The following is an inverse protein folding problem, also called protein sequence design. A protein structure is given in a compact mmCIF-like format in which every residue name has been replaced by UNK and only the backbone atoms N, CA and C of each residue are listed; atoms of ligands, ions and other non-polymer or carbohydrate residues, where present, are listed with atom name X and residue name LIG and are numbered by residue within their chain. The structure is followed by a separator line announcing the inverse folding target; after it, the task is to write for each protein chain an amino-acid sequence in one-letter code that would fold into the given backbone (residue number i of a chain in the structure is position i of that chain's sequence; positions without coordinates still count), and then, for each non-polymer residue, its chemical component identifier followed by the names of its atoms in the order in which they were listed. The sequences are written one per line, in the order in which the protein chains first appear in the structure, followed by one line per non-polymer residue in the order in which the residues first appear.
data_IF_342528638322
#
_entry.id   IF_342528638322
#
_cell.length_a   1.000
_cell.length_b   1.000
_cell.length_c   1.000
_cell.angle_alpha   90.00
_cell.angle_beta   90.00
_cell.angle_gamma   90.00
#
_symmetry.space_group_name_H-M   'P 1'
#
loop_
_entity.id
_entity.type
_entity.pdbx_description
1 polymer ?
#
# COMPACT_ATOMS: atom_id res chain seq x y z
N UNK A 1 -6.43 -20.68 25.14
CA UNK A 1 -6.95 -19.41 24.59
C UNK A 1 -5.75 -18.23 24.36
N UNK A 2 -4.59 -17.99 24.46
CA UNK A 2 -4.44 -16.73 23.58
C UNK A 2 -5.11 -15.91 22.65
N UNK A 3 -4.94 -14.99 22.92
CA UNK A 3 -5.33 -13.62 21.33
C UNK A 3 -4.29 -13.11 20.88
N UNK A 4 -4.28 -14.00 19.62
CA UNK A 4 -3.22 -13.83 18.53
C UNK A 4 -3.37 -13.71 17.23
N UNK A 5 -5.17 -13.69 17.13
CA UNK A 5 -5.40 -13.27 15.92
C UNK A 5 -5.75 -11.77 15.71
N UNK A 6 -5.35 -10.93 16.35
CA UNK A 6 -5.65 -9.37 16.19
C UNK A 6 -5.06 -8.42 15.33
N UNK A 7 -3.36 -9.35 15.33
CA UNK A 7 -2.13 -8.63 15.03
C UNK A 7 -1.66 -9.39 13.58
N UNK A 8 -2.55 -10.96 13.43
CA UNK A 8 -2.37 -11.17 12.09
C UNK A 8 -2.80 -10.49 10.76
N UNK A 9 -3.22 -9.32 10.55
CA UNK A 9 -3.44 -8.72 9.52
C UNK A 9 -2.75 -7.28 9.50
N UNK A 10 -1.86 -6.98 10.36
CA UNK A 10 -1.38 -5.55 10.56
C UNK A 10 -0.15 -5.46 9.69
N UNK A 11 -0.66 -5.10 8.25
CA UNK A 11 0.86 -4.57 7.12
C UNK A 11 1.17 -3.18 7.73
N UNK A 12 2.88 -2.92 7.78
CA UNK A 12 3.28 -1.78 7.82
C UNK A 12 4.31 -1.80 6.60
N UNK A 13 4.27 -0.48 6.23
CA UNK A 13 5.37 0.30 5.51
C UNK A 13 5.92 0.60 5.98
N UNK A 14 7.18 0.63 5.60
CA UNK A 14 8.69 0.86 5.76
C UNK A 14 9.40 2.08 5.19
N UNK A 15 9.78 3.26 5.01
CA UNK A 15 10.66 4.13 4.09
C UNK A 15 12.04 4.24 4.82
N UNK A 16 13.32 3.23 4.17
CA UNK A 16 14.77 3.63 4.80
C UNK A 16 15.10 2.73 6.02
N UNK A 17 13.73 1.97 6.60
CA UNK A 17 13.97 0.93 7.87
C UNK A 17 12.93 1.76 8.56
N UNK A 18 12.14 2.68 8.42
CA UNK A 18 11.28 2.96 9.48
C UNK A 18 9.88 2.91 9.19
N UNK A 19 9.13 2.95 9.97
CA UNK A 19 8.01 2.37 9.70
C UNK A 19 6.93 4.03 9.85
N UNK A 20 6.19 4.36 8.16
CA UNK A 20 5.81 5.52 7.30
C UNK A 20 3.88 5.36 7.88
N UNK A 21 3.84 4.07 8.34
CA UNK A 21 2.33 3.73 7.66
C UNK A 21 2.09 2.23 8.36
N UNK A 22 1.26 2.17 8.91
CA UNK A 22 0.48 0.77 8.92
C UNK A 22 -0.73 0.46 8.69
N UNK A 23 -1.33 -0.23 7.96
CA UNK A 23 -2.56 -0.90 7.44
C UNK A 23 -3.07 -2.29 7.87
N UNK A 24 -4.57 -1.89 8.86
CA UNK A 24 -5.07 -3.09 9.33
C UNK A 24 -5.92 -3.67 8.62
N UNK A 25 -5.78 -4.48 7.59
CA UNK A 25 -6.80 -5.76 7.06
C UNK A 25 -7.91 -6.16 7.64
N UNK A 26 -8.96 -5.60 7.30
CA UNK A 26 -10.43 -6.37 7.68
C UNK A 26 -11.20 -7.08 6.66
N UNK A 27 -10.81 -6.95 5.42
CA UNK A 27 -11.65 -7.84 4.20
C UNK A 27 -10.49 -7.76 3.15
N UNK A 28 -11.31 -8.96 2.63
CA UNK A 28 -10.36 -9.31 1.15
C UNK A 28 -11.71 -8.60 -0.09
N UNK A 29 -11.28 -7.98 -0.69
CA UNK A 29 -12.29 -7.65 -2.07
C UNK A 29 -11.41 -8.51 -3.40
N UNK A 30 -11.17 -9.53 -3.15
CA UNK A 30 -10.98 -10.13 -4.40
C UNK A 30 -10.57 -10.11 -6.07
N UNK A 31 -9.69 -9.51 -6.38
CA UNK A 31 -8.60 -9.71 -6.49
C UNK A 31 -7.65 -9.06 -4.84
N UNK A 32 -8.05 -7.95 -4.48
CA UNK A 32 -7.60 -7.11 -3.80
C UNK A 32 -7.85 -6.94 -2.41
N UNK A 33 -6.83 -6.73 -1.46
CA UNK A 33 -6.68 -6.60 -0.14
C UNK A 33 -7.69 -5.27 0.46
N UNK A 34 -8.65 -5.25 1.33
CA UNK A 34 -9.12 -3.97 1.74
C UNK A 34 -8.58 -3.58 3.28
N UNK A 35 -8.24 -2.65 3.28
CA UNK A 35 -7.37 -2.31 4.94
C UNK A 35 -7.75 -1.13 5.39
N UNK A 36 -8.16 -0.70 6.88
CA UNK A 36 -7.85 0.53 7.14
C UNK A 36 -6.39 1.10 7.50
N UNK A 37 -6.21 2.42 6.68
CA UNK A 37 -4.73 3.09 6.37
C UNK A 37 -4.47 3.99 7.79
N UNK A 38 -3.45 3.57 8.34
CA UNK A 38 -2.58 4.31 9.47
C UNK A 38 -1.62 5.07 9.24
N UNK A 39 -2.01 6.19 8.97
CA UNK A 39 -0.78 6.63 8.45
C UNK A 39 0.20 7.42 10.13
N UNK A 40 1.27 7.16 10.17
CA UNK A 40 2.50 7.84 11.11
C UNK A 40 2.70 8.90 10.44
N UNK A 41 3.20 10.10 11.00
CA UNK A 41 3.96 11.42 10.69
C UNK A 41 5.27 11.40 9.84
N UNK A 42 5.69 10.02 10.03
CA UNK A 42 6.12 10.17 8.34
C UNK A 42 6.01 9.56 6.98
N UNK A 43 4.73 9.64 7.22
CA UNK A 43 3.69 9.31 5.90
C UNK A 43 3.40 10.72 5.40
N UNK A 44 3.65 12.24 6.42
CA UNK A 44 3.60 13.32 5.72
C UNK A 44 4.21 13.97 4.16
N UNK A 45 5.43 13.23 4.16
CA UNK A 45 6.29 13.20 2.65
C UNK A 45 5.63 12.50 1.80
N UNK A 46 4.68 11.43 1.87
CA UNK A 46 4.63 10.38 1.07
C UNK A 46 3.06 10.94 0.86
N UNK A 47 1.93 11.43 1.56
CA UNK A 47 0.86 11.74 1.16
C UNK A 47 0.14 12.44 0.06
N UNK A 48 1.84 13.41 -0.48
CA UNK A 48 1.31 13.86 -2.38
C UNK A 48 1.44 12.60 -3.21
N UNK A 49 2.43 12.03 -2.79
CA UNK A 49 2.82 11.02 -3.69
C UNK A 49 1.30 9.60 -3.78
N UNK A 50 0.73 9.41 -2.72
CA UNK A 50 -0.70 8.96 -3.24
C UNK A 50 -1.44 9.29 -3.38
N UNK A 51 -1.69 10.58 -2.99
CA UNK A 51 -2.81 11.56 -3.61
C UNK A 51 -2.57 11.70 -4.91
N UNK A 52 -1.23 12.11 -5.96
CA UNK A 52 -1.28 12.06 -7.03
C UNK A 52 -1.63 10.81 -7.85
N UNK A 53 -1.37 9.26 -7.05
CA UNK A 53 -2.04 8.03 -7.73
C UNK A 53 -3.56 8.11 -7.39
N UNK A 54 -4.08 8.32 -7.07
CA UNK A 54 -5.28 8.56 -6.80
C UNK A 54 -6.01 9.79 -7.82
N UNK A 55 -5.36 10.74 -7.95
CA UNK A 55 -5.75 11.81 -8.58
C UNK A 55 -6.06 11.18 -10.34
N UNK A 56 -5.00 10.17 -10.71
CA UNK A 56 -4.92 9.50 -12.00
C UNK A 56 -5.96 8.50 -12.00
N UNK A 57 -6.26 7.75 -10.70
CA UNK A 57 -7.25 6.97 -11.16
C UNK A 57 -8.67 7.46 -10.99
N UNK A 58 -9.11 8.51 -10.16
CA UNK A 58 -10.21 9.27 -10.17
C UNK A 58 -10.72 10.05 -11.44
N UNK A 59 -9.80 10.89 -11.89
CA UNK A 59 -9.56 11.58 -12.81
C UNK A 59 -10.78 11.15 -14.13
N UNK A 60 -11.56 11.70 -14.49
CA UNK A 60 -12.69 12.07 -15.13
C UNK A 60 -12.74 11.38 -16.65
N UNK A 61 -11.26 10.61 -17.07
CA UNK A 61 -10.99 10.79 -18.33
C UNK A 61 -10.60 8.70 -18.33
N UNK A 62 -9.66 8.72 -19.45
CA UNK A 62 -9.14 7.65 -19.44
C UNK A 62 -7.92 7.53 -18.52
N UNK A 63 -7.67 6.04 -17.59
CA UNK A 63 -6.35 6.34 -16.66
C UNK A 63 -5.49 6.26 -17.39
N UNK A 64 -4.36 7.17 -17.40
CA UNK A 64 -3.25 7.34 -17.91
C UNK A 64 -1.91 6.00 -17.20
N UNK A 65 -2.44 4.94 -17.90
CA UNK A 65 -1.51 3.64 -17.48
C UNK A 65 -0.13 3.59 -16.89
N UNK A 66 0.86 4.57 -17.75
CA UNK A 66 2.04 4.21 -18.00
C UNK A 66 2.53 5.97 -16.88
N UNK A 67 1.32 6.83 -16.83
CA UNK A 67 1.86 7.84 -15.16
C UNK A 67 1.53 6.83 -14.06
N UNK A 68 0.15 6.02 -14.06
CA UNK A 68 0.21 5.59 -13.12
C UNK A 68 0.94 4.36 -12.22
N UNK A 69 1.48 4.00 -13.46
CA UNK A 69 2.47 2.66 -12.87
C UNK A 69 3.67 3.16 -12.74
N UNK A 70 4.15 4.88 -13.50
CA UNK A 70 5.16 5.34 -12.55
C UNK A 70 5.49 5.81 -11.67
N UNK A 71 4.30 5.93 -10.89
CA UNK A 71 4.11 6.71 -9.48
C UNK A 71 4.16 5.50 -8.57
N UNK A 72 3.47 4.38 -9.05
CA UNK A 72 3.46 2.93 -8.38
C UNK A 72 4.66 2.52 -8.00
N UNK A 73 5.42 2.57 -9.14
CA UNK A 73 6.93 1.87 -8.97
C UNK A 73 7.58 2.94 -8.17
N UNK A 74 7.69 4.47 -8.04
CA UNK A 74 8.02 5.02 -7.61
C UNK A 74 7.68 5.14 -5.88
N UNK A 75 6.40 4.65 -5.84
CA UNK A 75 6.05 4.52 -3.92
C UNK A 75 6.40 2.75 -3.84
N UNK A 76 6.59 2.15 -4.54
CA UNK A 76 7.23 0.61 -4.30
C UNK A 76 8.98 0.69 -4.24
N UNK A 77 9.69 1.77 -4.98
CA UNK A 77 10.96 1.86 -4.62
C UNK A 77 11.41 3.20 -3.65
N UNK A 78 10.13 3.85 -3.07
CA UNK A 78 10.16 4.57 -1.85
C UNK A 78 9.90 4.04 -0.44
N UNK A 79 9.09 3.00 -0.35
CA UNK A 79 8.74 2.17 0.49
C UNK A 79 8.76 0.53 0.13
N UNK A 80 8.69 0.42 1.30
CA UNK A 80 8.62 -1.20 1.44
C UNK A 80 7.37 -1.64 1.71
N UNK A 81 6.69 -2.76 1.15
CA UNK A 81 5.51 -3.39 2.64
C UNK A 81 5.90 -4.36 3.06
N UNK A 82 5.67 -4.60 4.51
CA UNK A 82 6.08 -5.81 4.94
C UNK A 82 4.81 -6.45 5.78
N UNK A 83 4.48 -7.53 5.41
CA UNK A 83 3.72 -8.73 5.77
C UNK A 83 3.58 -8.76 7.19
N UNK A 84 2.63 -9.08 7.59
CA UNK A 84 2.18 -9.38 9.49
C UNK A 84 3.10 -10.63 9.90
N UNK A 85 4.04 -11.41 9.25
CA UNK A 85 4.99 -12.23 9.29
C UNK A 85 6.45 -12.03 9.27
N UNK A 86 6.36 -10.46 9.13
CA UNK A 86 7.86 -9.82 8.85
C UNK A 86 8.80 -9.66 7.29
N UNK A 87 8.28 -10.82 6.60
CA UNK A 87 8.53 -10.74 5.44
C UNK A 87 8.50 -9.26 4.21
N UNK A 88 8.90 -8.65 3.80
CA UNK A 88 9.08 -8.24 3.00
C UNK A 88 8.62 -8.64 1.34
N UNK A 89 7.66 -7.78 0.95
CA UNK A 89 7.12 -8.37 -0.25
C UNK A 89 7.71 -7.68 -1.63
N UNK A 90 8.21 -8.26 -2.64
CA UNK A 90 8.42 -8.02 -3.78
C UNK A 90 8.22 -6.70 -4.63
N UNK A 91 6.83 -7.02 -4.92
CA UNK A 91 6.28 -5.59 -5.53
C UNK A 91 4.72 -5.52 -5.11
N UNK A 92 4.31 -4.53 -4.85
CA UNK A 92 2.77 -4.16 -4.35
C UNK A 92 1.91 -3.17 -4.88
N UNK A 93 0.73 -3.22 -5.29
CA UNK A 93 0.26 -1.70 -5.97
C UNK A 93 -0.65 -1.56 -4.22
N UNK A 94 -0.11 -0.11 -3.96
CA UNK A 94 -1.22 0.10 -2.72
C UNK A 94 -1.71 1.15 -3.21
N UNK A 95 -3.15 1.89 -3.39
CA UNK A 95 -4.12 2.80 -3.48
C UNK A 95 -5.08 3.29 -1.76
N UNK A 96 -4.76 4.23 -1.36
CA UNK A 96 -5.18 4.41 -0.83
C UNK A 96 -6.25 5.90 -0.75
N UNK A 97 -7.52 5.79 -0.46
CA UNK A 97 -8.72 6.75 -0.38
C UNK A 97 -8.48 6.99 1.10
N UNK A 98 -8.90 7.97 1.29
CA UNK A 98 -9.76 8.69 2.46
C UNK A 98 -9.30 7.79 4.10
N UNK A 99 -8.33 7.42 3.81
CA UNK A 99 -8.24 6.66 5.16
C UNK A 99 -8.50 5.06 4.79
N UNK A 100 -9.00 4.48 4.00
CA UNK A 100 -9.03 3.16 3.06
C UNK A 100 -7.63 2.67 2.43
N UNK A 101 -7.33 2.01 2.62
CA UNK A 101 -6.08 0.90 1.84
C UNK A 101 -6.72 -0.25 1.31
N UNK A 102 -6.66 0.07 -0.35
CA UNK A 102 -6.69 -1.64 -0.92
C UNK A 102 -5.48 -1.68 -1.64
N UNK A 103 -4.97 -2.52 -1.30
CA UNK A 103 -3.85 -3.11 -2.04
C UNK A 103 -3.77 -4.35 -2.63
N UNK A 104 -3.00 -4.86 -2.99
CA UNK A 104 -2.50 -6.05 -3.60
C UNK A 104 -0.76 -5.89 -4.10
N UNK A 105 -0.23 -7.70 -3.56
CA UNK A 105 1.42 -7.64 -3.39
C UNK A 105 1.02 -9.13 -4.24
N UNK A 106 2.94 -8.97 -4.93
CA UNK A 106 2.93 -9.83 -5.69
C UNK A 106 4.30 -10.72 -5.03
N UNK A 107 4.01 -12.06 -4.99
CA UNK A 107 5.48 -12.47 -4.56
C UNK A 107 6.65 -12.74 -5.64
N UNK A 108 6.07 -12.78 -6.92
CA UNK A 108 7.25 -12.30 -7.84
C UNK A 108 7.18 -10.75 -8.60
N UNK A 109 8.20 -10.27 -8.67
CA UNK A 109 7.81 -9.20 -9.41
C UNK A 109 7.06 -8.68 -10.49
N UNK A 110 6.55 -7.50 -10.38
CA UNK A 110 5.66 -7.54 -11.62
C UNK A 110 6.67 -7.24 -12.59
N UNK A 111 7.03 -7.99 -13.35
CA UNK A 111 8.40 -8.04 -14.49
C UNK A 111 7.14 -7.17 -15.83
N UNK A 112 8.00 -6.08 -16.59
CA UNK A 112 7.75 -5.09 -17.33
C UNK A 112 6.66 -5.77 -18.56
#
# INVERSE_FOLDING_TARGET
MPDDHRDAQLWQLRQGGEVVARIRVHGVDQPWFAGRFEPEPGFVELAPLFQREVELVDAAGDLDVDAWEAVQAQICQTVGLVKPDGQEVADFILHIRGGEASFRWSDEALDE
#
